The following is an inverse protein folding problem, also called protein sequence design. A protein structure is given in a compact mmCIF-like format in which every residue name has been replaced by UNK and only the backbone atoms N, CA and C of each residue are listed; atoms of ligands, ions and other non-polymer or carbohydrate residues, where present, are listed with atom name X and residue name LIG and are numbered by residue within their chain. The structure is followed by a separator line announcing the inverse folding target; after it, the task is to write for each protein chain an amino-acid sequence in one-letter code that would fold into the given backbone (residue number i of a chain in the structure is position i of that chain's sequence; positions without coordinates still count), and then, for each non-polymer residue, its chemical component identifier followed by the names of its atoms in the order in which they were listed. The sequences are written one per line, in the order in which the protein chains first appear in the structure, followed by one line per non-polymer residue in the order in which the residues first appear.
data_IF_119556670037
#
_entry.id   IF_119556670037
#
_cell.length_a   1.000
_cell.length_b   1.000
_cell.length_c   1.000
_cell.angle_alpha   90.00
_cell.angle_beta   90.00
_cell.angle_gamma   90.00
#
_symmetry.space_group_name_H-M   'P 1'
#
loop_
_entity.id
_entity.type
_entity.pdbx_description
1 polymer ?
#
# COMPACT_ATOMS: atom_id res chain seq x y z
N UNK A 1 -0.26 -26.28 18.23
CA UNK A 1 -0.33 -25.21 17.04
C UNK A 1 -2.03 -25.41 16.66
N UNK A 2 -3.05 -25.86 16.44
CA UNK A 2 -4.59 -25.34 15.72
C UNK A 2 -4.99 -24.64 17.11
N UNK A 3 -5.29 -25.20 18.12
CA UNK A 3 -5.70 -24.44 19.33
C UNK A 3 -5.16 -23.31 19.14
N UNK A 4 -4.22 -22.31 19.33
CA UNK A 4 -3.44 -21.32 18.98
C UNK A 4 -3.72 -20.54 18.39
N UNK A 5 -4.06 -21.11 16.98
CA UNK A 5 -4.68 -20.86 15.44
C UNK A 5 -5.92 -20.41 15.77
N UNK A 6 -6.63 -21.26 15.90
CA UNK A 6 -8.02 -21.01 16.27
C UNK A 6 -8.28 -19.90 17.16
N UNK A 7 -7.50 -19.75 18.64
CA UNK A 7 -7.38 -18.49 19.65
C UNK A 7 -7.57 -17.51 18.73
N UNK A 8 -6.29 -17.37 18.15
CA UNK A 8 -6.09 -16.44 17.56
C UNK A 8 -6.92 -15.46 16.38
N UNK A 9 -7.31 -16.45 15.01
CA UNK A 9 -8.60 -15.99 14.77
C UNK A 9 -9.98 -15.96 15.37
N UNK A 10 -10.33 -16.15 16.07
CA UNK A 10 -11.58 -15.59 17.00
C UNK A 10 -11.06 -14.28 17.58
N UNK A 11 -10.36 -14.14 18.12
CA UNK A 11 -9.70 -12.54 18.76
C UNK A 11 -9.32 -11.48 17.24
N UNK A 12 -9.09 -12.50 15.96
CA UNK A 12 -9.20 -11.17 15.12
C UNK A 12 -11.03 -11.56 14.50
N UNK A 13 -11.16 -12.31 14.14
CA UNK A 13 -13.12 -12.07 13.41
C UNK A 13 -14.20 -11.43 14.95
N UNK A 14 -13.65 -11.35 16.06
CA UNK A 14 -14.52 -11.19 17.21
C UNK A 14 -14.70 -9.51 16.75
N UNK A 15 -13.90 -8.87 16.50
CA UNK A 15 -13.94 -7.04 16.26
C UNK A 15 -14.38 -6.71 14.79
N UNK A 16 -14.45 -7.25 13.80
CA UNK A 16 -15.66 -7.80 12.59
C UNK A 16 -17.05 -7.70 13.44
N UNK A 17 -17.23 -8.99 13.66
CA UNK A 17 -18.65 -9.31 14.54
C UNK A 17 -19.10 -8.07 15.68
N UNK A 18 -18.37 -7.47 16.01
CA UNK A 18 -19.11 -6.56 16.95
C UNK A 18 -19.05 -5.07 15.95
N UNK A 19 -18.15 -4.61 15.02
CA UNK A 19 -18.47 -3.81 13.90
C UNK A 19 -19.79 -4.29 13.15
N UNK A 20 -20.34 -5.33 12.74
CA UNK A 20 -21.40 -5.94 12.44
C UNK A 20 -22.66 -5.81 13.51
N UNK A 21 -22.50 -6.28 14.34
CA UNK A 21 -23.84 -5.73 15.60
C UNK A 21 -23.87 -4.46 16.08
N UNK A 22 -22.70 -3.63 16.15
CA UNK A 22 -22.79 -2.23 15.82
C UNK A 22 -23.43 -1.46 15.13
N UNK A 23 -23.61 -1.75 13.88
CA UNK A 23 -23.98 -1.68 12.12
C UNK A 23 -25.48 -1.68 12.49
N UNK A 24 -25.92 -3.05 13.32
CA UNK A 24 -27.68 -3.06 13.42
C UNK A 24 -27.93 -2.18 14.71
N UNK A 25 -27.54 -1.36 15.44
CA UNK A 25 -27.97 -0.60 16.22
C UNK A 25 -28.47 0.95 16.05
N UNK A 26 -29.37 1.15 17.01
CA UNK A 26 -29.65 3.00 16.67
C UNK A 26 -28.50 3.41 17.85
N UNK A 27 -28.27 4.81 17.49
CA UNK A 27 -27.06 6.24 18.18
C UNK A 27 -27.57 5.65 20.09
N UNK A 28 -29.18 5.68 20.51
CA UNK A 28 -29.00 5.40 21.97
C UNK A 28 -28.53 4.52 22.13
N UNK A 29 -28.71 3.16 21.52
CA UNK A 29 -28.36 1.47 21.51
C UNK A 29 -26.89 1.53 21.87
N UNK A 30 -26.09 2.16 21.11
CA UNK A 30 -24.67 2.38 21.18
C UNK A 30 -24.04 3.04 22.45
N UNK A 31 -24.67 4.21 23.19
CA UNK A 31 -24.37 4.46 24.30
C UNK A 31 -24.85 4.63 25.37
N UNK A 32 -25.93 3.28 25.40
CA UNK A 32 -26.10 2.15 26.34
C UNK A 32 -24.60 1.20 26.73
N UNK A 33 -24.15 1.37 25.94
CA UNK A 33 -22.92 0.22 26.51
C UNK A 33 -23.07 -0.99 24.93
N UNK A 34 -22.03 -1.86 25.97
CA UNK A 34 -21.41 -3.07 25.03
C UNK A 34 -22.01 -4.08 24.86
N UNK A 35 -22.46 -5.10 23.60
CA UNK A 35 -23.52 -5.87 23.69
C UNK A 35 -23.01 -7.06 22.30
N UNK A 36 -22.82 -8.11 22.60
CA UNK A 36 -23.10 -9.06 21.25
C UNK A 36 -24.49 -9.87 20.86
N UNK A 37 -25.57 -8.76 20.77
CA UNK A 37 -26.95 -9.11 20.32
C UNK A 37 -26.61 -7.95 18.99
N UNK A 38 -27.39 -8.65 18.02
CA UNK A 38 -27.65 -7.55 16.55
C UNK A 38 -28.86 -6.82 16.95
N UNK A 39 -29.23 -5.49 16.37
CA UNK A 39 -30.70 -5.27 16.75
C UNK A 39 -31.29 -5.10 15.30
N UNK A 40 -32.67 -4.46 15.34
CA UNK A 40 -33.00 -4.04 13.81
C UNK A 40 -33.01 -3.24 12.93
N UNK A 41 -31.76 -2.17 13.37
CA UNK A 41 -31.73 -0.62 12.58
C UNK A 41 -30.88 -0.65 11.64
N UNK A 42 -30.28 -1.97 10.76
CA UNK A 42 -29.39 -2.47 10.00
C UNK A 42 -29.89 -1.49 9.03
N UNK A 43 -31.44 -1.55 8.22
CA UNK A 43 -31.29 -1.07 7.12
C UNK A 43 -31.73 0.90 7.36
N UNK A 44 -32.27 0.81 8.48
CA UNK A 44 -32.55 2.41 8.67
C UNK A 44 -31.33 3.17 8.44
N UNK A 45 -30.56 3.02 9.16
CA UNK A 45 -28.86 2.92 9.31
C UNK A 45 -28.22 3.24 8.40
N UNK A 46 -28.74 2.06 7.18
CA UNK A 46 -27.94 2.35 5.88
C UNK A 46 -28.47 3.41 5.13
N UNK A 47 -30.03 3.65 4.71
CA UNK A 47 -30.46 4.59 4.49
C UNK A 47 -30.02 5.93 4.50
N UNK A 48 -29.92 6.06 6.23
CA UNK A 48 -29.51 7.27 6.64
C UNK A 48 -27.81 7.80 5.94
N UNK A 49 -27.16 6.68 6.13
CA UNK A 49 -25.98 6.69 5.77
C UNK A 49 -26.26 6.87 4.10
N UNK A 50 -26.88 6.50 3.03
CA UNK A 50 -27.02 7.29 1.41
C UNK A 50 -27.84 8.40 1.72
N UNK A 51 -28.84 8.93 2.60
CA UNK A 51 -29.49 10.15 2.28
C UNK A 51 -28.95 11.00 2.84
N UNK A 52 -27.77 10.94 3.69
CA UNK A 52 -27.09 11.78 4.76
C UNK A 52 -26.03 12.72 3.76
N UNK A 53 -25.51 14.19 4.41
CA UNK A 53 -24.77 15.24 3.00
C UNK A 53 -23.24 14.31 2.93
N UNK A 54 -22.63 13.30 3.65
CA UNK A 54 -21.46 12.63 2.84
C UNK A 54 -21.53 11.65 2.01
N UNK A 55 -20.91 12.48 0.52
CA UNK A 55 -21.04 11.58 -0.60
C UNK A 55 -20.33 10.22 -0.45
N UNK A 56 -20.40 9.61 0.22
CA UNK A 56 -20.05 8.36 0.63
C UNK A 56 -19.72 7.58 -0.65
N UNK A 57 -20.27 7.50 -1.59
CA UNK A 57 -19.79 6.61 -3.20
C UNK A 57 -18.49 7.02 -3.68
N UNK A 58 -18.47 8.30 -3.79
CA UNK A 58 -17.53 9.16 -4.41
C UNK A 58 -16.44 9.43 -3.20
N UNK A 59 -16.35 9.02 -1.53
CA UNK A 59 -15.48 8.84 -1.08
C UNK A 59 -14.56 7.64 -1.38
N UNK A 60 -15.42 6.07 -1.19
CA UNK A 60 -14.93 5.40 -1.58
C UNK A 60 -14.40 4.93 -3.37
N UNK A 61 -15.02 5.72 -4.21
CA UNK A 61 -14.01 6.03 -5.35
C UNK A 61 -12.80 6.05 -5.58
N UNK A 62 -12.95 7.13 -4.67
CA UNK A 62 -11.53 8.17 -4.78
C UNK A 62 -10.58 7.43 -3.85
N UNK A 63 -11.14 6.79 -2.83
CA UNK A 63 -9.90 5.99 -1.85
C UNK A 63 -9.38 4.90 -2.76
N UNK A 64 -10.33 4.35 -3.61
CA UNK A 64 -10.28 2.62 -4.98
C UNK A 64 -8.97 3.16 -5.84
N UNK A 65 -9.31 4.87 -5.83
CA UNK A 65 -8.82 5.44 -6.90
C UNK A 65 -7.02 5.59 -6.48
N UNK A 66 -6.77 6.34 -5.54
CA UNK A 66 -5.93 6.64 -4.60
C UNK A 66 -5.11 5.80 -4.10
N UNK A 67 -5.64 4.63 -3.59
CA UNK A 67 -4.99 3.58 -3.53
C UNK A 67 -4.56 2.35 -4.44
N UNK A 68 -5.00 2.20 -5.32
CA UNK A 68 -4.80 1.68 -6.65
C UNK A 68 -3.86 2.40 -7.80
N UNK A 69 -3.97 3.45 -7.50
CA UNK A 69 -2.66 4.22 -8.53
C UNK A 69 -1.52 4.16 -7.51
N UNK A 70 -1.58 4.31 -6.40
CA UNK A 70 -0.59 4.54 -5.15
C UNK A 70 0.62 3.11 -5.03
N UNK A 71 -0.76 1.85 -5.02
CA UNK A 71 0.14 0.68 -5.31
C UNK A 71 0.76 0.44 -6.32
N UNK A 72 0.13 0.86 -7.68
CA UNK A 72 0.65 0.55 -8.86
C UNK A 72 1.76 0.92 -9.30
N UNK A 73 2.24 2.44 -9.08
CA UNK A 73 3.00 3.52 -8.92
C UNK A 73 4.17 2.64 -8.23
N UNK A 74 4.17 2.49 -6.75
CA UNK A 74 4.71 2.36 -6.38
C UNK A 74 5.32 0.58 -6.54
N UNK A 75 5.14 -0.31 -6.50
CA UNK A 75 5.66 -1.63 -6.91
C UNK A 75 6.36 -1.38 -8.12
N UNK A 76 5.51 -0.59 -9.48
CA UNK A 76 6.45 -0.84 -10.72
C UNK A 76 7.74 -0.21 -10.42
N UNK A 77 7.91 1.70 -9.66
CA UNK A 77 9.13 1.89 -9.58
C UNK A 77 10.13 1.91 -8.89
N UNK A 78 9.75 0.84 -7.71
CA UNK A 78 10.55 0.44 -7.02
C UNK A 78 11.18 -1.44 -7.48
N UNK A 79 10.13 -1.55 -7.94
CA UNK A 79 10.47 -3.23 -8.59
C UNK A 79 11.41 -2.70 -9.76
N UNK A 80 11.56 -1.63 -10.27
CA UNK A 80 12.57 -1.28 -11.30
C UNK A 80 13.49 -0.55 -10.70
N UNK A 81 13.93 0.38 -9.88
CA UNK A 81 14.44 0.57 -8.65
C UNK A 81 15.88 -0.55 -8.02
N UNK A 82 15.20 -1.58 -7.91
CA UNK A 82 15.61 -2.57 -7.30
C UNK A 82 16.55 -3.16 -8.35
N UNK A 83 15.72 -3.39 -9.79
CA UNK A 83 16.32 -3.80 -10.61
C UNK A 83 17.62 -3.41 -10.84
N UNK A 84 17.69 -2.05 -11.18
CA UNK A 84 18.61 -1.30 -11.47
C UNK A 84 19.86 -1.60 -10.27
N UNK A 85 20.07 -1.52 -9.05
CA UNK A 85 20.50 -1.76 -8.16
C UNK A 85 21.47 -3.18 -8.10
N UNK A 86 20.05 -4.02 -8.79
CA UNK A 86 20.17 -5.94 -8.98
C UNK A 86 21.59 -6.18 -9.78
N UNK A 87 21.10 -5.50 -11.32
CA UNK A 87 21.42 -5.82 -12.53
C UNK A 87 22.54 -5.07 -12.90
N UNK A 88 22.74 -3.68 -12.10
CA UNK A 88 24.36 -2.96 -12.52
C UNK A 88 24.96 -3.19 -11.72
N UNK A 89 26.25 -2.70 -12.28
CA UNK A 89 27.42 -2.43 -11.46
C UNK A 89 27.82 -0.51 -11.92
N UNK A 90 27.62 0.51 -10.88
CA UNK A 90 27.79 2.12 -11.30
C UNK A 90 27.99 2.08 -9.87
N UNK A 91 29.13 3.41 -9.81
CA UNK A 91 30.06 4.01 -8.57
C UNK A 91 29.25 4.65 -7.83
N UNK A 92 28.43 5.38 -8.09
CA UNK A 92 27.13 5.63 -7.27
C UNK A 92 26.59 4.17 -5.97
N UNK A 93 26.08 2.93 -6.45
CA UNK A 93 25.22 1.87 -6.03
C UNK A 93 26.14 1.86 -4.57
N UNK A 94 27.34 1.60 -4.49
CA UNK A 94 27.27 2.29 -2.65
C UNK A 94 26.96 2.86 -2.33
N UNK A 95 26.63 3.95 -2.71
CA UNK A 95 26.13 5.39 -1.77
C UNK A 95 24.76 4.90 -1.71
N UNK A 96 23.46 5.07 -3.07
CA UNK A 96 22.34 5.02 -2.96
C UNK A 96 21.83 4.06 -2.66
N UNK A 97 22.09 3.27 -2.55
CA UNK A 97 22.32 1.89 -1.75
C UNK A 97 21.35 1.96 -0.63
N UNK A 98 22.98 2.37 0.46
CA UNK A 98 22.75 2.45 2.12
C UNK A 98 21.90 3.74 2.43
N UNK A 99 21.88 4.99 1.04
CA UNK A 99 21.19 5.91 1.57
C UNK A 99 19.13 5.74 1.48
N UNK A 100 18.93 4.98 0.49
CA UNK A 100 17.74 4.23 0.57
C UNK A 100 17.38 3.85 1.53
N UNK A 101 18.04 2.89 2.63
CA UNK A 101 18.19 2.57 3.99
C UNK A 101 17.81 3.03 5.06
N UNK A 102 18.66 3.91 5.18
CA UNK A 102 18.74 5.33 5.72
C UNK A 102 17.73 6.44 5.75
N UNK A 103 16.86 6.80 4.45
CA UNK A 103 15.33 6.85 4.94
C UNK A 103 14.68 6.58 5.48
N UNK A 104 14.67 5.05 5.59
CA UNK A 104 13.35 4.33 5.95
C UNK A 104 13.63 4.11 7.70
N UNK A 105 14.85 5.00 8.19
CA UNK A 105 14.77 5.36 9.57
C UNK A 105 14.54 6.18 10.26
N UNK A 106 13.68 7.23 9.01
CA UNK A 106 13.08 8.51 9.53
C UNK A 106 11.41 8.23 9.71
N UNK A 107 10.90 8.62 10.83
CA UNK A 107 9.57 8.61 11.23
C UNK A 107 9.00 9.17 10.39
N UNK A 108 8.05 8.36 9.69
CA UNK A 108 6.89 9.20 8.79
C UNK A 108 5.98 10.71 9.41
N UNK A 109 5.95 10.19 10.76
CA UNK A 109 5.17 12.02 11.41
C UNK A 109 6.32 13.01 11.37
N UNK A 110 7.43 12.66 11.42
CA UNK A 110 8.21 14.08 11.40
C UNK A 110 8.19 14.31 10.18
N UNK A 111 8.41 13.68 9.24
CA UNK A 111 7.99 14.18 7.70
C UNK A 111 6.65 14.96 7.14
N UNK A 112 5.43 14.13 8.25
CA UNK A 112 4.31 14.93 7.76
C UNK A 112 3.89 16.18 7.56
N UNK A 113 4.43 16.77 8.69
CA UNK A 113 4.18 18.51 8.52
C UNK A 113 4.65 19.30 7.80
N UNK A 114 6.63 18.77 7.35
CA UNK A 114 6.88 19.89 5.99
C UNK A 114 6.05 19.61 5.08
N UNK A 115 5.44 18.25 5.33
CA UNK A 115 5.09 17.66 3.38
C UNK A 115 3.55 18.46 3.34
N UNK A 116 2.70 18.31 4.27
CA UNK A 116 1.79 19.00 4.52
C UNK A 116 2.23 20.92 3.92
N UNK A 117 3.26 21.50 4.59
CA UNK A 117 3.52 22.66 4.11
C UNK A 117 4.17 22.48 2.73
N UNK A 118 4.49 21.75 1.91
CA UNK A 118 5.01 21.76 0.52
C UNK A 118 4.29 21.96 -0.74
N UNK A 119 2.66 20.78 0.10
CA UNK A 119 1.68 20.74 -0.90
C UNK A 119 0.88 22.18 -0.67
N UNK A 120 1.25 22.37 0.11
CA UNK A 120 0.33 24.12 0.57
C UNK A 120 1.17 25.27 -0.18
N UNK A 121 2.48 25.01 -0.30
CA UNK A 121 2.84 26.23 -1.01
C UNK A 121 3.03 25.63 -3.01
N UNK A 122 2.65 24.07 -3.03
CA UNK A 122 2.50 23.76 -4.61
C UNK A 122 0.90 24.34 -4.63
N UNK A 123 0.08 24.73 -3.79
CA UNK A 123 -1.07 24.28 -4.55
C UNK A 123 -1.89 23.51 -4.86
N UNK A 124 -1.81 22.46 -4.38
CA UNK A 124 -2.13 21.16 -4.50
C UNK A 124 -2.90 20.29 -3.26
N UNK A 125 -3.34 21.09 -2.48
CA UNK A 125 -4.39 20.77 -1.36
C UNK A 125 -5.52 19.63 -2.23
N UNK A 126 -6.28 20.13 -3.15
CA UNK A 126 -7.77 19.85 -3.68
C UNK A 126 -7.05 18.80 -4.76
N UNK A 127 -6.35 17.78 -4.85
CA UNK A 127 -5.27 17.23 -6.23
C UNK A 127 -4.61 15.77 -5.16
N UNK A 128 -4.96 14.60 -5.66
CA UNK A 128 -4.54 13.17 -5.71
C UNK A 128 -3.21 13.46 -6.11
N UNK A 129 -2.72 14.35 -7.10
CA UNK A 129 -0.68 14.38 -6.98
C UNK A 129 -0.18 14.08 -5.65
N UNK A 130 -0.92 14.85 -4.53
CA UNK A 130 0.47 14.90 -3.49
C UNK A 130 0.11 13.25 -2.85
N UNK A 131 -0.32 12.21 -2.67
CA UNK A 131 -1.31 11.20 -2.40
C UNK A 131 -0.51 10.29 -2.95
N UNK A 132 -0.42 10.45 -4.69
CA UNK A 132 -0.24 9.07 -5.31
C UNK A 132 1.14 9.08 -5.41
N UNK A 133 2.14 10.83 -6.11
CA UNK A 133 2.95 10.38 -6.58
C UNK A 133 4.36 10.45 -5.36
N UNK A 134 4.47 10.91 -4.39
CA UNK A 134 5.45 10.03 -3.67
C UNK A 134 5.50 8.99 -3.44
N UNK A 135 4.34 7.88 -3.43
CA UNK A 135 4.58 6.48 -3.44
C UNK A 135 5.54 5.87 -4.58
N UNK A 136 5.64 6.46 -5.69
CA UNK A 136 6.95 6.43 -6.46
C UNK A 136 8.35 6.19 -5.51
N UNK A 137 8.78 6.95 -4.77
CA UNK A 137 9.56 6.61 -3.98
C UNK A 137 9.38 6.00 -2.19
N UNK A 138 9.39 4.51 -2.58
CA UNK A 138 8.50 3.89 -1.32
C UNK A 138 9.73 3.15 -1.23
N UNK A 139 11.04 3.17 -0.17
CA UNK A 139 12.12 2.71 0.08
C UNK A 139 11.61 1.19 1.24
N UNK A 140 10.65 1.15 1.59
CA UNK A 140 10.09 -0.18 2.05
C UNK A 140 9.48 -1.08 1.26
N UNK A 141 8.73 -0.53 0.05
CA UNK A 141 8.86 -1.26 -1.09
C UNK A 141 9.85 -1.99 -2.39
N UNK A 142 10.52 -0.90 -2.33
CA UNK A 142 11.91 -0.85 -2.82
C UNK A 142 12.74 -2.02 -2.13
N UNK A 143 13.14 -1.98 -0.59
CA UNK A 143 13.82 -3.13 0.27
C UNK A 143 13.71 -4.39 -0.30
N UNK A 144 12.39 -4.46 -0.16
CA UNK A 144 11.55 -5.96 0.00
C UNK A 144 11.56 -6.24 -2.05
N UNK A 145 11.31 -5.85 -2.55
CA UNK A 145 11.62 -6.05 -4.25
C UNK A 145 13.07 -6.53 -4.53
N UNK A 146 13.98 -5.70 -3.57
CA UNK A 146 15.72 -6.31 -3.68
C UNK A 146 16.34 -7.59 -3.08
N UNK A 147 15.28 -7.58 -1.41
CA UNK A 147 15.88 -8.88 -1.20
C UNK A 147 15.09 -10.32 -1.98
N UNK A 148 13.57 -10.03 -2.62
CA UNK A 148 13.04 -10.85 -3.15
C UNK A 148 13.78 -11.37 -4.54
N UNK A 149 14.27 -10.37 -5.56
CA UNK A 149 14.74 -10.32 -6.94
C UNK A 149 16.34 -11.24 -6.33
N UNK A 150 17.10 -10.81 -5.66
CA UNK A 150 18.24 -11.45 -5.32
C UNK A 150 18.18 -13.03 -4.92
N UNK A 151 17.02 -13.36 -4.74
CA UNK A 151 16.33 -14.99 -4.60
C UNK A 151 16.12 -15.42 -5.93
N UNK A 152 15.30 -14.75 -6.51
CA UNK A 152 14.22 -15.02 -7.27
C UNK A 152 14.78 -14.97 -8.89
N UNK A 153 15.73 -13.76 -9.29
CA UNK A 153 16.12 -13.54 -10.33
C UNK A 153 17.87 -13.71 -10.31
N UNK A 154 18.31 -14.88 -11.00
CA UNK A 154 19.87 -15.21 -11.58
C UNK A 154 20.39 -14.09 -12.20
N UNK A 155 21.33 -13.19 -12.24
CA UNK A 155 21.91 -12.60 -13.16
C UNK A 155 22.32 -12.98 -14.52
N UNK A 156 22.43 -14.45 -14.40
CA UNK A 156 22.90 -15.13 -16.00
C UNK A 156 21.23 -15.22 -16.87
N UNK A 157 20.26 -14.69 -16.46
CA UNK A 157 19.21 -14.65 -16.94
C UNK A 157 19.11 -13.44 -17.71
N UNK A 158 19.38 -12.33 -16.86
CA UNK A 158 19.75 -10.76 -17.83
C UNK A 158 21.15 -10.76 -18.70
N UNK A 159 21.78 -11.64 -18.51
CA UNK A 159 22.93 -11.66 -19.33
C UNK A 159 22.71 -11.98 -20.97
N UNK A 160 21.77 -13.22 -20.68
CA UNK A 160 21.37 -14.12 -21.66
C UNK A 160 20.34 -13.45 -22.41
N UNK A 161 19.49 -12.37 -22.02
CA UNK A 161 18.63 -11.82 -22.55
C UNK A 161 19.78 -10.27 -23.19
N UNK A 162 20.76 -9.81 -22.74
CA UNK A 162 21.82 -8.97 -23.26
C UNK A 162 22.17 -9.77 -24.79
N UNK A 163 22.57 -11.34 -24.54
CA UNK A 163 23.31 -11.49 -25.57
C UNK A 163 22.03 -11.79 -26.67
N UNK A 164 20.63 -12.19 -26.61
CA UNK A 164 20.03 -11.98 -27.33
C UNK A 164 19.22 -11.17 -28.08
N UNK A 165 20.29 -9.44 -27.52
CA UNK A 165 20.03 -8.62 -27.89
C UNK A 165 18.59 -7.80 -27.27
N UNK A 166 18.39 -8.24 -26.38
CA UNK A 166 17.12 -7.20 -25.59
C UNK A 166 17.44 -6.18 -25.12
N UNK A 167 16.96 -5.10 -25.12
CA UNK A 167 16.95 -3.79 -24.67
C UNK A 167 16.97 -3.74 -22.78
N UNK A 168 17.19 -2.79 -22.30
CA UNK A 168 16.77 -3.21 -21.16
C UNK A 168 15.67 -3.17 -20.23
N UNK A 169 14.48 -1.80 -21.50
CA UNK A 169 13.21 -1.88 -20.55
C UNK A 169 12.68 -2.83 -20.91
N UNK A 170 12.82 -3.97 -22.31
CA UNK A 170 11.89 -4.64 -22.79
C UNK A 170 12.94 -5.69 -21.82
N UNK A 171 13.52 -6.17 -20.93
CA UNK A 171 14.16 -6.73 -20.33
C UNK A 171 13.20 -6.69 -18.89
N UNK A 172 13.58 -5.61 -18.45
CA UNK A 172 12.75 -5.64 -17.37
C UNK A 172 10.84 -5.75 -17.27
N UNK A 173 10.34 -5.33 -18.42
CA UNK A 173 9.14 -5.52 -18.50
C UNK A 173 8.53 -6.81 -19.02
N UNK A 174 9.46 -7.36 -19.50
CA UNK A 174 8.92 -8.72 -20.14
C UNK A 174 9.53 -10.19 -19.60
N UNK A 175 10.69 -9.97 -18.82
CA UNK A 175 11.34 -11.13 -17.80
C UNK A 175 11.34 -10.80 -16.54
N UNK A 176 11.30 -9.69 -16.08
CA UNK A 176 12.14 -9.27 -14.85
C UNK A 176 10.72 -9.03 -13.89
N UNK A 177 9.88 -8.38 -14.54
CA UNK A 177 8.00 -7.79 -13.83
C UNK A 177 7.75 -9.43 -13.42
N UNK A 178 7.25 -10.06 -14.84
CA UNK A 178 6.82 -11.94 -14.40
C UNK A 178 7.28 -12.73 -13.50
N UNK A 179 8.42 -12.29 -13.37
CA UNK A 179 9.45 -13.15 -12.39
C UNK A 179 9.20 -12.39 -11.19
N UNK A 180 8.95 -11.33 -10.50
CA UNK A 180 8.59 -10.67 -9.57
C UNK A 180 7.28 -10.54 -9.19
N UNK A 181 6.25 -10.97 -10.27
CA UNK A 181 4.97 -11.22 -9.59
C UNK A 181 4.17 -11.51 -8.44
N UNK A 182 5.03 -12.91 -7.46
CA UNK A 182 4.63 -13.12 -6.44
C UNK A 182 4.90 -11.75 -5.28
N UNK A 183 6.21 -11.32 -5.28
CA UNK A 183 6.71 -9.91 -4.75
C UNK A 183 5.71 -8.85 -4.89
N UNK A 184 5.50 -8.64 -6.29
CA UNK A 184 4.59 -7.14 -6.94
C UNK A 184 3.36 -7.44 -5.89
N UNK A 185 2.60 -8.54 -5.94
CA UNK A 185 1.47 -8.95 -5.44
C UNK A 185 1.01 -8.48 -4.44
N UNK A 186 2.26 -9.10 -3.18
CA UNK A 186 2.26 -8.77 -1.47
C UNK A 186 2.51 -6.92 -1.65
N UNK A 187 3.41 -6.48 -1.97
CA UNK A 187 3.92 -5.36 -1.59
C UNK A 187 2.64 -4.51 -2.46
N UNK A 188 2.13 -4.76 -3.36
CA UNK A 188 0.54 -4.03 -3.87
C UNK A 188 -0.47 -4.26 -2.95
N UNK A 189 -0.34 -5.11 -2.18
CA UNK A 189 -1.68 -5.39 -0.74
C UNK A 189 -1.06 -4.15 0.41
N UNK A 190 -0.45 -4.73 0.37
CA UNK A 190 0.90 -3.67 1.71
C UNK A 190 0.38 -2.11 1.52
N UNK A 191 1.20 -1.85 -0.01
CA UNK A 191 0.39 -0.23 -0.61
C UNK A 191 -0.64 -0.02 -0.39
N UNK A 192 -1.67 -0.41 -0.47
CA UNK A 192 -3.10 -0.34 -1.11
C UNK A 192 -3.68 -0.46 0.18
N UNK A 193 -3.75 -1.06 0.90
CA UNK A 193 -3.99 -1.44 2.48
C UNK A 193 -2.88 -0.07 3.13
N UNK A 194 -2.02 0.46 3.12
CA UNK A 194 -1.53 1.58 3.33
C UNK A 194 -2.14 3.17 2.99
N UNK A 195 -2.02 3.07 1.69
CA UNK A 195 -3.20 4.02 1.42
C UNK A 195 -4.40 4.31 1.43
N UNK A 196 -5.33 3.11 1.41
CA UNK A 196 -6.76 3.58 2.42
C UNK A 196 -6.84 3.47 3.66
N UNK A 197 -6.19 3.41 4.17
CA UNK A 197 -6.28 3.61 5.97
C UNK A 197 -5.29 5.20 5.96
N UNK A 198 -4.58 5.57 4.95
CA UNK A 198 -3.92 7.07 4.92
C UNK A 198 -5.23 7.86 5.54
N UNK A 199 -5.30 8.92 6.24
CA UNK A 199 -6.23 9.93 6.37
C UNK A 199 -5.47 11.54 6.46
N UNK A 200 -4.43 11.15 6.15
CA UNK A 200 -3.70 12.53 6.30
C UNK A 200 -3.36 13.53 4.62
#
# INVERSE_FOLDING_TARGET
TYVVLTIISFFCLFWFYILFVNATRSNGQLQSGFTLAPSSHLLENWKNLLAGTLPVWNGMLNSIIIAGLSALVSVYFSTMTAYAIHAYDFGLKKFIYPFILMIMMIPTQVTALGFVQLVGKMHLEDSFIPLIVPTIAAPVTFFYMKQYMESALPLSLIEAARIDGSGEFHTFNQIVLPLMKPAIAVQAIFTFVSSWNNYF
#
